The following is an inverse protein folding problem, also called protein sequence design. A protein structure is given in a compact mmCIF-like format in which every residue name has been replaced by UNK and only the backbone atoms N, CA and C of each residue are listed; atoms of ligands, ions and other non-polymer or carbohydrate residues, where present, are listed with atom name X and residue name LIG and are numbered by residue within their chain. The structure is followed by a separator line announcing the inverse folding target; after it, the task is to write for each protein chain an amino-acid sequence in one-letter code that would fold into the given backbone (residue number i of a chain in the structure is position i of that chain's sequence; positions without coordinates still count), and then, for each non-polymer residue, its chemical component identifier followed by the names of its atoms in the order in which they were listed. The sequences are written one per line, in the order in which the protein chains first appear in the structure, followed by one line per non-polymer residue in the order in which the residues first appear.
data_IF_956741082290
#
_entry.id   IF_956741082290
#
_cell.length_a   1.000
_cell.length_b   1.000
_cell.length_c   1.000
_cell.angle_alpha   90.00
_cell.angle_beta   90.00
_cell.angle_gamma   90.00
#
_symmetry.space_group_name_H-M   'P 1'
#
loop_
_entity.id
_entity.type
_entity.pdbx_description
1 polymer ?
#
# COMPACT_ATOMS: atom_id res chain seq x y z
N UNK A 1 4.60 4.41 -14.33
CA UNK A 1 6.10 5.38 -14.77
C UNK A 1 7.23 5.14 -15.36
N UNK A 2 7.15 4.11 -16.58
CA UNK A 2 7.93 4.08 -17.83
C UNK A 2 7.07 4.32 -18.73
N UNK A 3 5.70 3.88 -18.76
CA UNK A 3 5.29 4.92 -20.19
C UNK A 3 5.37 6.49 -20.18
N UNK A 4 5.06 7.48 -18.93
CA UNK A 4 5.69 8.51 -18.91
C UNK A 4 7.16 8.92 -19.98
N UNK A 5 7.58 8.33 -19.19
CA UNK A 5 9.34 8.55 -19.45
C UNK A 5 9.22 8.34 -21.40
N UNK A 6 8.72 7.36 -21.93
CA UNK A 6 8.90 6.75 -22.85
C UNK A 6 8.10 8.24 -23.80
N UNK A 7 7.03 8.50 -23.33
CA UNK A 7 6.14 9.59 -24.08
C UNK A 7 6.86 10.69 -24.13
N UNK A 8 7.57 11.13 -22.73
CA UNK A 8 8.10 12.76 -22.94
C UNK A 8 9.48 12.68 -23.94
N UNK A 9 10.03 11.69 -24.37
CA UNK A 9 11.08 11.64 -25.24
C UNK A 9 10.37 11.61 -26.58
N UNK A 10 9.63 11.16 -26.70
CA UNK A 10 8.71 11.06 -28.24
C UNK A 10 7.57 12.28 -28.34
N UNK A 11 7.34 12.95 -27.44
CA UNK A 11 5.89 13.71 -27.57
C UNK A 11 5.34 14.19 -26.59
N UNK A 12 5.35 15.57 -27.22
CA UNK A 12 4.73 16.55 -25.81
C UNK A 12 3.93 16.11 -24.75
N UNK A 13 4.27 16.73 -23.64
CA UNK A 13 3.71 16.61 -22.60
C UNK A 13 2.03 16.09 -22.47
N UNK A 14 1.83 17.41 -23.26
CA UNK A 14 0.26 17.47 -23.37
C UNK A 14 -0.71 16.11 -23.52
N UNK A 15 0.19 14.93 -24.81
CA UNK A 15 -0.30 13.85 -25.32
C UNK A 15 -0.86 12.87 -23.86
N UNK A 16 0.00 13.49 -23.54
CA UNK A 16 0.07 12.14 -22.04
C UNK A 16 -1.17 12.47 -20.87
N UNK A 17 -1.87 13.71 -20.89
CA UNK A 17 -3.03 13.87 -20.33
C UNK A 17 -3.86 13.80 -21.10
N UNK A 18 -4.17 14.05 -22.15
CA UNK A 18 -5.20 13.66 -22.88
C UNK A 18 -5.78 11.94 -23.03
N UNK A 19 -4.61 10.81 -23.23
CA UNK A 19 -4.57 9.46 -23.06
C UNK A 19 -5.11 9.01 -21.68
N UNK A 20 -3.98 9.68 -20.70
CA UNK A 20 -4.62 9.18 -19.21
C UNK A 20 -6.49 10.11 -18.86
N UNK A 21 -6.45 11.08 -19.92
CA UNK A 21 -7.99 11.50 -19.53
C UNK A 21 -9.01 10.45 -20.62
N UNK A 22 -8.64 10.39 -21.68
CA UNK A 22 -9.29 9.45 -22.10
C UNK A 22 -10.00 8.20 -21.39
N UNK A 23 -8.49 7.36 -21.00
CA UNK A 23 -8.66 6.18 -20.39
C UNK A 23 -9.73 6.48 -18.98
N UNK A 24 -9.20 7.39 -18.32
CA UNK A 24 -10.39 7.70 -17.24
C UNK A 24 -11.84 7.72 -17.68
N UNK A 25 -12.16 8.22 -18.65
CA UNK A 25 -13.56 8.11 -19.17
C UNK A 25 -14.10 7.36 -19.44
N UNK A 26 -13.33 6.33 -20.29
CA UNK A 26 -13.53 4.94 -20.78
C UNK A 26 -13.81 3.91 -19.66
N UNK A 27 -12.83 3.86 -18.85
CA UNK A 27 -13.15 2.99 -17.79
C UNK A 27 -14.24 3.09 -16.46
N UNK A 28 -14.56 4.53 -16.26
CA UNK A 28 -15.51 4.99 -15.60
C UNK A 28 -17.16 5.05 -15.77
N UNK A 29 -16.83 5.19 -17.55
CA UNK A 29 -18.25 4.76 -18.47
C UNK A 29 -18.73 3.28 -18.22
N UNK A 30 -17.18 2.40 -18.25
CA UNK A 30 -17.35 1.00 -18.34
C UNK A 30 -17.89 0.50 -17.38
N UNK A 31 -17.20 0.85 -15.73
CA UNK A 31 -17.92 0.53 -14.43
C UNK A 31 -19.35 1.30 -14.23
N UNK A 32 -19.55 2.30 -14.58
CA UNK A 32 -20.98 2.13 -14.67
C UNK A 32 -21.95 1.75 -15.39
N UNK A 33 -21.57 1.29 -16.18
CA UNK A 33 -21.87 0.25 -17.37
C UNK A 33 -22.45 -1.24 -16.85
N UNK A 34 -21.54 -1.53 -16.17
CA UNK A 34 -21.10 -3.22 -15.26
C UNK A 34 -21.50 -3.66 -14.45
N UNK A 35 -21.52 -1.82 -13.23
CA UNK A 35 -21.55 -1.93 -12.13
C UNK A 35 -23.04 -1.44 -11.56
N UNK A 36 -23.75 -2.38 -10.65
CA UNK A 36 -24.78 -2.50 -9.88
C UNK A 36 -25.02 -3.00 -8.47
N UNK A 37 -25.35 -1.91 -7.77
CA UNK A 37 -25.51 -1.87 -6.38
C UNK A 37 -26.10 -3.31 -5.40
N UNK A 38 -27.19 -4.06 -5.94
CA UNK A 38 -27.83 -5.12 -5.91
C UNK A 38 -27.51 -6.44 -6.29
N UNK A 39 -27.26 -7.38 -5.94
CA UNK A 39 -26.48 -8.68 -6.64
C UNK A 39 -27.70 -9.68 -6.59
N UNK A 40 -28.88 -8.88 -6.39
CA UNK A 40 -30.05 -9.50 -6.70
C UNK A 40 -31.09 -9.50 -7.93
N UNK A 41 -30.39 -7.50 -8.32
CA UNK A 41 -30.62 -7.10 -9.73
C UNK A 41 -29.82 -7.21 -10.96
N UNK A 42 -28.64 -8.08 -10.38
CA UNK A 42 -27.27 -8.16 -11.96
C UNK A 42 -27.77 -8.93 -12.78
N UNK A 43 -28.03 -9.12 -13.82
CA UNK A 43 -28.06 -9.78 -14.80
C UNK A 43 -27.12 -10.54 -15.67
N UNK A 44 -25.92 -10.80 -14.70
CA UNK A 44 -24.85 -11.60 -14.99
C UNK A 44 -24.42 -12.40 -13.96
N UNK A 45 -25.32 -12.42 -12.85
CA UNK A 45 -24.79 -13.31 -11.60
C UNK A 45 -26.16 -14.70 -11.68
N UNK A 46 -25.31 -15.58 -11.62
CA UNK A 46 -25.81 -16.95 -11.69
C UNK A 46 -26.42 -17.38 -10.48
N UNK A 47 -28.13 -18.38 -10.39
CA UNK A 47 -28.14 -18.56 -8.89
C UNK A 47 -27.56 -19.31 -8.38
N UNK A 48 -26.65 -20.17 -8.66
CA UNK A 48 -25.43 -20.72 -7.87
C UNK A 48 -24.36 -19.82 -6.77
N UNK A 49 -24.01 -18.71 -7.86
CA UNK A 49 -23.20 -17.52 -7.17
C UNK A 49 -23.95 -16.88 -6.02
N UNK A 50 -25.42 -16.96 -6.24
CA UNK A 50 -26.29 -15.90 -5.75
C UNK A 50 -26.54 -16.82 -4.13
N UNK A 51 -26.82 -18.16 -3.74
CA UNK A 51 -26.89 -19.05 -3.06
C UNK A 51 -25.37 -18.81 -2.08
N UNK A 52 -24.18 -19.02 -3.01
CA UNK A 52 -23.67 -19.14 -2.31
C UNK A 52 -22.70 -18.03 -1.62
N UNK A 53 -23.02 -16.66 -2.25
CA UNK A 53 -22.94 -15.36 -1.40
C UNK A 53 -23.56 -15.05 -0.14
N UNK A 54 -24.61 -15.83 -0.51
CA UNK A 54 -25.63 -15.40 0.77
C UNK A 54 -25.76 -16.51 1.98
N UNK A 55 -25.24 -17.86 1.34
CA UNK A 55 -25.03 -18.60 2.83
C UNK A 55 -23.77 -17.79 3.80
N UNK A 56 -24.12 -17.43 4.92
CA UNK A 56 -22.95 -16.69 5.82
C UNK A 56 -23.07 -15.63 5.89
N UNK A 57 -24.42 -14.82 5.35
CA UNK A 57 -24.73 -13.56 5.37
C UNK A 57 -25.86 -12.96 5.92
N UNK A 58 -26.79 -14.30 6.59
CA UNK A 58 -28.18 -14.37 7.14
C UNK A 58 -27.98 -13.84 8.59
N UNK A 59 -27.08 -13.27 9.27
CA UNK A 59 -26.79 -13.13 10.63
C UNK A 59 -26.59 -11.65 10.78
N UNK A 60 -26.08 -10.64 10.03
CA UNK A 60 -25.46 -9.30 9.92
C UNK A 60 -26.26 -7.88 9.91
N UNK A 61 -27.22 -7.78 9.73
CA UNK A 61 -28.48 -6.68 9.99
C UNK A 61 -28.81 -6.24 10.99
N UNK A 62 -27.45 -5.98 11.95
CA UNK A 62 -27.60 -4.66 13.09
C UNK A 62 -27.63 -3.54 12.84
N UNK A 63 -28.67 -3.15 12.16
CA UNK A 63 -28.87 -1.61 11.92
C UNK A 63 -29.21 -0.95 13.60
N UNK A 64 -28.08 -1.07 14.02
CA UNK A 64 -27.70 -0.36 14.99
C UNK A 64 -26.88 0.98 15.17
N UNK A 65 -26.72 2.24 15.48
CA UNK A 65 -25.53 3.03 15.70
C UNK A 65 -23.94 2.73 15.62
N UNK A 66 -23.51 2.72 14.76
CA UNK A 66 -21.92 1.98 15.02
C UNK A 66 -21.51 2.42 15.82
N UNK A 67 -20.61 1.94 16.81
CA UNK A 67 -20.16 2.65 18.13
C UNK A 67 -18.39 3.44 17.56
N UNK A 68 -18.35 3.97 16.71
CA UNK A 68 -17.36 4.87 16.46
C UNK A 68 -16.24 5.32 17.49
N UNK A 69 -16.93 5.65 18.85
CA UNK A 69 -15.76 6.22 20.12
C UNK A 69 -15.12 4.89 20.81
N UNK A 70 -15.98 3.64 20.75
CA UNK A 70 -15.37 2.08 21.17
C UNK A 70 -14.56 1.81 19.94
N UNK A 71 -14.64 1.87 18.57
CA UNK A 71 -14.11 1.15 17.68
C UNK A 71 -12.85 1.94 18.06
N UNK A 72 -12.60 3.63 17.71
CA UNK A 72 -11.38 4.48 17.78
C UNK A 72 -10.62 4.30 19.33
N UNK A 73 -10.97 3.60 20.15
CA UNK A 73 -10.31 3.50 21.83
C UNK A 73 -10.03 2.37 21.53
N UNK A 74 -10.03 1.24 20.81
CA UNK A 74 -9.34 -0.31 21.15
C UNK A 74 -8.45 -0.15 20.63
N UNK A 75 -7.41 -0.62 21.83
CA UNK A 75 -5.73 -0.73 21.43
C UNK A 75 -5.29 -1.28 19.98
N UNK A 76 -6.08 -2.50 19.56
CA UNK A 76 -5.54 -3.50 18.68
C UNK A 76 -5.84 -2.35 17.08
N UNK A 77 -7.37 -1.58 17.10
CA UNK A 77 -7.27 -0.96 15.77
C UNK A 77 -6.36 0.31 15.90
N UNK A 78 -5.98 1.01 16.54
CA UNK A 78 -4.60 1.90 17.00
C UNK A 78 -3.68 1.67 16.62
N UNK A 79 -3.09 0.20 16.76
CA UNK A 79 -1.45 -0.61 16.69
C UNK A 79 -1.75 -0.68 15.50
N UNK A 80 -2.92 -0.86 14.42
CA UNK A 80 -3.33 -1.23 13.06
C UNK A 80 -3.34 -0.02 12.35
N UNK A 81 -3.19 1.02 12.69
CA UNK A 81 -3.74 2.62 12.18
C UNK A 81 -2.34 2.60 12.44
N UNK A 82 -1.56 2.48 13.20
CA UNK A 82 -0.01 3.36 13.40
C UNK A 82 0.92 2.41 12.60
N UNK A 83 0.58 1.46 12.50
CA UNK A 83 1.23 0.20 11.53
C UNK A 83 1.02 0.50 10.23
N UNK A 84 -0.43 1.00 9.68
CA UNK A 84 -0.63 1.32 8.53
C UNK A 84 -0.20 2.77 7.96
N UNK A 85 -0.04 3.87 9.05
CA UNK A 85 0.83 4.65 8.38
C UNK A 85 2.48 4.98 8.58
N UNK A 86 3.03 4.13 9.14
CA UNK A 86 4.00 4.10 8.97
C UNK A 86 4.74 3.27 8.16
N UNK A 87 3.85 2.03 7.75
CA UNK A 87 4.08 1.49 6.15
C UNK A 87 3.97 2.36 4.97
N UNK A 88 2.69 3.39 5.01
CA UNK A 88 2.13 4.34 3.68
C UNK A 88 3.12 5.07 3.91
N UNK A 89 3.44 5.57 4.83
CA UNK A 89 4.63 7.09 4.77
C UNK A 89 5.70 6.70 4.59
N UNK A 90 6.50 5.30 4.92
CA UNK A 90 7.73 4.47 4.15
C UNK A 90 7.54 5.03 2.83
N UNK A 91 6.42 3.71 2.47
CA UNK A 91 5.84 3.16 0.60
C UNK A 91 6.61 4.39 -0.15
N UNK A 92 5.34 6.02 0.39
CA UNK A 92 5.63 7.15 -0.08
C UNK A 92 6.78 7.98 -0.51
N UNK A 93 7.34 8.10 0.36
CA UNK A 93 9.02 8.00 0.59
C UNK A 93 9.57 7.96 0.19
N UNK A 94 9.50 6.61 -0.21
CA UNK A 94 10.30 5.34 -1.39
C UNK A 94 10.29 6.29 -2.59
N UNK A 95 8.61 5.96 -2.76
CA UNK A 95 8.38 6.57 -4.04
C UNK A 95 8.62 7.93 -4.80
N UNK A 96 8.89 8.51 -3.96
CA UNK A 96 9.21 10.09 -4.52
C UNK A 96 10.40 10.61 -4.19
N UNK A 97 11.23 10.32 -3.03
CA UNK A 97 12.70 10.22 -3.34
C UNK A 97 13.48 9.38 -4.08
N UNK A 98 12.83 7.88 -4.72
CA UNK A 98 13.50 6.88 -5.54
C UNK A 98 14.24 7.47 -6.73
N UNK A 99 13.50 8.37 -7.53
CA UNK A 99 13.50 8.98 -8.46
C UNK A 99 15.02 9.74 -8.72
N UNK A 100 14.43 10.78 -7.89
CA UNK A 100 15.55 11.73 -7.17
C UNK A 100 16.89 11.00 -6.78
N UNK A 101 16.73 10.22 -6.05
CA UNK A 101 17.86 9.14 -5.41
C UNK A 101 18.68 8.60 -6.66
N UNK A 102 17.78 8.15 -7.83
CA UNK A 102 18.39 7.57 -9.06
C UNK A 102 19.05 8.26 -10.35
N UNK A 103 18.27 9.37 -10.29
CA UNK A 103 19.16 10.33 -11.07
C UNK A 103 20.72 10.97 -10.56
N UNK A 104 20.51 11.50 -9.06
CA UNK A 104 21.51 12.04 -8.06
C UNK A 104 22.71 11.36 -8.22
N UNK A 105 22.06 10.26 -7.21
CA UNK A 105 22.91 9.08 -6.92
C UNK A 105 23.71 8.03 -8.23
N UNK A 106 22.86 7.81 -9.12
CA UNK A 106 23.39 7.02 -9.85
C UNK A 106 23.49 7.69 -11.37
N UNK A 107 23.55 8.62 -11.97
CA UNK A 107 23.33 9.31 -12.77
C UNK A 107 22.69 8.22 -14.03
N UNK A 108 22.00 7.94 -13.83
CA UNK A 108 21.36 7.41 -15.08
C UNK A 108 20.05 8.15 -15.49
N UNK A 109 19.78 8.09 -16.90
CA UNK A 109 18.95 9.14 -17.69
C UNK A 109 17.71 8.87 -16.98
N UNK A 110 16.40 9.84 -17.25
CA UNK A 110 15.04 9.85 -17.12
C UNK A 110 14.52 8.44 -17.34
N UNK A 111 14.80 7.98 -18.69
CA UNK A 111 13.90 6.74 -19.19
C UNK A 111 14.32 5.54 -18.85
N UNK A 112 15.76 4.85 -18.46
CA UNK A 112 16.02 4.17 -17.73
C UNK A 112 15.58 3.70 -16.14
N UNK A 113 15.63 4.93 -15.66
CA UNK A 113 15.58 5.19 -14.24
C UNK A 113 13.59 4.63 -14.17
N UNK A 114 12.90 5.28 -15.03
CA UNK A 114 11.55 4.71 -15.22
C UNK A 114 11.12 2.98 -15.46
N UNK A 115 12.02 2.41 -15.75
CA UNK A 115 12.32 0.88 -15.95
C UNK A 115 12.70 0.50 -14.59
N UNK A 116 13.86 0.90 -14.35
CA UNK A 116 14.49 0.26 -12.77
C UNK A 116 13.65 0.41 -11.61
N UNK A 117 12.82 1.78 -11.36
CA UNK A 117 12.06 2.28 -10.50
C UNK A 117 10.56 1.19 -11.04
N UNK A 118 9.90 0.52 -11.94
CA UNK A 118 8.72 -0.01 -11.79
C UNK A 118 9.52 -1.67 -11.54
N UNK A 119 10.80 -2.14 -11.47
CA UNK A 119 10.75 -3.29 -11.36
C UNK A 119 10.60 -4.23 -10.26
N UNK A 120 10.87 -3.13 -8.82
CA UNK A 120 10.54 -3.43 -7.80
C UNK A 120 9.42 -3.13 -7.56
N UNK A 121 8.33 -2.66 -8.01
CA UNK A 121 6.84 -2.50 -8.18
C UNK A 121 6.31 -3.76 -8.54
N UNK A 122 7.01 -4.26 -10.03
CA UNK A 122 6.27 -5.61 -10.16
C UNK A 122 6.45 -6.90 -9.78
N UNK A 123 7.57 -6.57 -8.94
CA UNK A 123 8.08 -7.73 -8.30
C UNK A 123 7.14 -8.05 -7.49
N UNK A 124 6.75 -7.00 -6.60
CA UNK A 124 5.86 -6.83 -5.23
C UNK A 124 4.31 -6.88 -5.77
N UNK A 125 3.95 -7.15 -7.18
CA UNK A 125 2.70 -7.07 -7.72
C UNK A 125 2.68 -9.39 -7.73
N UNK A 126 3.83 -9.38 -8.17
CA UNK A 126 4.03 -11.11 -8.64
C UNK A 126 3.85 -11.76 -7.57
N UNK A 127 4.60 -11.12 -6.08
CA UNK A 127 4.71 -11.45 -4.87
C UNK A 127 3.18 -11.60 -3.90
N UNK A 128 2.12 -10.65 -4.72
CA UNK A 128 1.31 -10.36 -4.06
C UNK A 128 0.13 -11.48 -4.56
N UNK A 129 0.56 -11.68 -5.86
CA UNK A 129 -0.52 -12.73 -6.64
C UNK A 129 -0.07 -14.00 -6.21
N UNK A 130 0.91 -14.28 -5.65
CA UNK A 130 1.38 -15.37 -5.19
C UNK A 130 1.09 -15.63 -3.80
N UNK A 131 1.27 -14.97 -2.84
CA UNK A 131 1.02 -15.09 -1.56
C UNK A 131 -0.51 -14.99 -0.64
N UNK A 132 -1.51 -14.28 -1.94
CA UNK A 132 -3.09 -13.94 -1.98
C UNK A 132 -3.36 -15.93 -2.11
N UNK A 133 -3.14 -16.48 -2.94
CA UNK A 133 -3.23 -18.07 -2.63
C UNK A 133 -3.04 -18.50 -1.78
N UNK A 134 -1.60 -18.47 -1.36
CA UNK A 134 -0.80 -19.54 -0.36
C UNK A 134 -1.40 -18.91 1.06
N UNK A 135 -1.72 -17.73 1.03
CA UNK A 135 -2.84 -17.16 2.56
C UNK A 135 -3.75 -17.85 1.98
N UNK A 136 -4.86 -18.07 1.59
CA UNK A 136 -5.77 -19.22 1.41
C UNK A 136 -5.85 -20.52 1.76
N UNK A 137 -4.99 -21.11 1.28
CA UNK A 137 -4.25 -22.44 1.43
C UNK A 137 -4.11 -22.79 2.74
N UNK A 138 -3.19 -21.77 3.49
CA UNK A 138 -2.56 -21.93 4.91
C UNK A 138 -3.36 -21.91 6.30
N UNK A 139 -4.92 -23.00 6.34
CA UNK A 139 -5.63 -22.91 7.21
C UNK A 139 -5.30 -23.47 8.45
N UNK A 140 -3.78 -23.68 8.64
CA UNK A 140 -3.28 -24.27 10.36
C UNK A 140 -3.55 -23.00 11.00
N UNK A 141 -3.55 -22.16 10.76
CA UNK A 141 -2.57 -21.23 11.72
C UNK A 141 -3.81 -20.08 12.09
N UNK A 142 -4.36 -19.08 13.01
CA UNK A 142 -5.80 -18.42 13.35
C UNK A 142 -5.52 -17.33 12.49
N UNK A 143 -6.25 -16.69 12.03
CA UNK A 143 -6.85 -15.82 11.04
C UNK A 143 -5.97 -14.24 11.52
N UNK A 144 -6.39 -13.98 12.73
CA UNK A 144 -5.80 -13.49 13.25
C UNK A 144 -3.84 -13.21 13.53
N UNK A 145 -3.12 -14.37 13.89
CA UNK A 145 -2.24 -14.64 14.31
C UNK A 145 -1.23 -14.54 12.61
N UNK A 146 -1.85 -15.26 11.72
CA UNK A 146 -1.46 -15.30 10.48
C UNK A 146 -1.64 -14.03 9.50
N UNK A 147 -2.06 -13.03 9.86
CA UNK A 147 -2.33 -11.30 9.62
C UNK A 147 -1.10 -10.95 10.02
N UNK A 148 -1.09 -10.78 11.59
CA UNK A 148 -0.29 -10.31 12.36
C UNK A 148 1.07 -10.58 12.04
N UNK A 149 1.38 -11.92 12.05
CA UNK A 149 2.86 -12.41 11.64
C UNK A 149 3.64 -12.14 10.70
N UNK A 150 2.86 -12.06 9.63
CA UNK A 150 2.79 -11.73 7.62
C UNK A 150 3.57 -9.94 7.66
N UNK A 151 2.50 -9.28 8.43
CA UNK A 151 2.68 -7.87 8.59
C UNK A 151 3.27 -7.28 9.41
N UNK A 152 3.68 -8.13 10.63
CA UNK A 152 5.07 -7.72 11.47
C UNK A 152 6.54 -8.21 10.75
N UNK A 153 6.39 -8.95 10.13
CA UNK A 153 7.82 -9.29 9.43
C UNK A 153 7.78 -8.61 8.33
N UNK A 154 7.12 -8.32 7.39
CA UNK A 154 7.49 -7.04 6.57
C UNK A 154 7.38 -6.19 6.82
N UNK A 155 6.87 -5.26 7.89
CA UNK A 155 7.28 -3.82 8.21
C UNK A 155 8.45 -3.99 8.78
N UNK A 156 8.77 -4.81 9.62
CA UNK A 156 10.22 -5.43 10.36
C UNK A 156 11.04 -5.36 9.91
N UNK A 157 10.70 -6.24 8.77
CA UNK A 157 12.08 -6.08 7.40
C UNK A 157 12.39 -4.59 7.11
N UNK A 158 11.43 -3.94 6.34
CA UNK A 158 11.54 -2.27 5.98
C UNK A 158 12.34 -1.65 6.93
N UNK A 159 11.68 -1.93 8.05
CA UNK A 159 11.91 -1.05 9.54
C UNK A 159 13.41 -1.06 9.88
N UNK A 160 13.92 -2.15 9.90
CA UNK A 160 15.75 -2.74 9.79
C UNK A 160 16.25 -2.42 8.83
N UNK A 161 16.10 -2.34 7.32
CA UNK A 161 16.65 -1.90 6.50
C UNK A 161 16.49 -0.45 6.37
N UNK A 162 15.59 0.11 6.65
CA UNK A 162 15.95 1.84 6.89
C UNK A 162 16.73 2.40 8.22
N UNK A 163 16.84 1.65 9.22
CA UNK A 163 17.17 1.34 10.29
C UNK A 163 18.92 1.40 9.73
N UNK A 164 19.70 0.57 8.79
CA UNK A 164 20.54 0.66 8.41
C UNK A 164 21.10 1.38 7.69
N UNK A 165 20.07 2.09 6.60
CA UNK A 165 20.67 2.81 5.51
C UNK A 165 20.82 4.20 6.65
N UNK A 166 19.93 4.39 7.46
CA UNK A 166 20.10 5.48 8.65
C UNK A 166 21.20 5.51 9.49
N UNK A 167 21.79 4.41 9.88
CA UNK A 167 22.94 4.46 10.53
C UNK A 167 24.33 4.79 9.24
N UNK A 168 24.26 5.08 8.06
CA UNK A 168 24.98 5.09 6.92
C UNK A 168 25.32 6.97 6.83
N UNK A 169 23.96 7.03 7.17
CA UNK A 169 23.73 8.47 6.79
C UNK A 169 24.39 9.46 7.88
N UNK A 170 25.86 9.93 8.12
CA UNK A 170 26.55 10.72 9.32
C UNK A 170 25.26 12.12 9.91
N UNK A 171 24.75 12.71 8.33
CA UNK A 171 23.63 13.94 8.85
C UNK A 171 22.27 13.38 9.80
N UNK A 172 21.63 11.96 9.40
CA UNK A 172 20.68 11.55 10.10
C UNK A 172 21.04 11.55 12.04
N UNK A 173 22.22 11.00 11.97
CA UNK A 173 22.69 10.75 13.15
C UNK A 173 22.58 11.89 14.45
N UNK A 174 22.60 13.03 13.99
CA UNK A 174 22.94 14.24 14.33
C UNK A 174 21.33 14.63 14.94
N UNK A 175 20.28 14.32 13.78
CA UNK A 175 19.06 14.72 14.11
C UNK A 175 18.56 13.48 15.36
N UNK A 176 18.44 12.45 14.81
CA UNK A 176 18.03 11.15 15.50
C UNK A 176 18.46 11.72 17.47
N UNK A 177 19.61 12.14 17.39
CA UNK A 177 20.21 12.34 18.61
C UNK A 177 19.99 13.59 19.23
N UNK A 178 19.45 14.64 18.43
CA UNK A 178 18.57 15.91 18.83
C UNK A 178 16.79 15.48 19.19
N UNK A 179 16.17 14.66 18.49
CA UNK A 179 14.96 13.93 18.19
C UNK A 179 14.76 13.45 19.70
N UNK A 180 16.41 12.42 20.22
CA UNK A 180 16.49 11.27 21.46
C UNK A 180 16.53 12.21 22.48
N UNK A 181 16.85 13.35 22.31
CA UNK A 181 17.56 14.30 23.43
C UNK A 181 16.38 15.15 23.85
N UNK A 182 15.10 15.43 22.47
CA UNK A 182 14.08 16.01 23.10
C UNK A 182 12.88 15.33 23.77
N UNK A 183 12.94 13.48 23.15
CA UNK A 183 12.10 13.08 24.03
C UNK A 183 12.64 12.85 25.44
N UNK A 184 13.56 12.49 25.43
CA UNK A 184 14.32 11.77 27.02
C UNK A 184 15.68 12.82 27.50
N UNK A 185 14.75 14.30 28.38
CA UNK A 185 15.82 14.83 28.66
C UNK A 185 16.65 14.53 30.04
N UNK A 186 16.33 13.36 30.22
CA UNK A 186 16.86 12.39 31.90
C UNK A 186 17.70 11.77 31.65
N UNK A 187 18.56 11.07 30.49
CA UNK A 187 19.17 10.20 30.27
C UNK A 187 20.49 10.63 30.69
N UNK A 188 20.83 11.85 31.53
CA UNK A 188 22.38 12.56 32.04
C UNK A 188 22.14 12.01 33.35
N UNK A 189 21.19 11.34 34.03
CA UNK A 189 21.48 11.26 35.51
C UNK A 189 21.42 9.76 35.55
N UNK A 190 22.36 8.82 34.81
CA UNK A 190 22.43 7.71 34.98
C UNK A 190 23.92 7.20 34.39
#
# INVERSE_FOLDING_TARGET
MPLAGAFCESFAWRLLYYSFGTFGVLSTSLFFALYREDPKKHRLVSARELRAILTGKEGQVVRGPVPYKEICKDPCMQSVLLSSLGGNTGFFIFLHFGPTFMNKAIGIDVADTGFATALPYALAVALKFVAGPLFDVSTFISEKNRLIMFSSLSQGVMGFCFFVISQKIKGVKKCLWAHLACVWPNLHAL
#
